data_IF_767401589692
#
_entry.id   IF_767401589692
#
_cell.length_a   1.000
_cell.length_b   1.000
_cell.length_c   1.000
_cell.angle_alpha   90.00
_cell.angle_beta   90.00
_cell.angle_gamma   90.00
#
_symmetry.space_group_name_H-M   'P 1'
#
loop_
_entity.id
_entity.type
_entity.pdbx_description
1 polymer ?
#
# COMPACT_ATOMS: atom_id res chain seq x y z
N UNK A 1 3.01 64.25 -17.53
CA UNK A 1 2.28 62.74 -16.82
C UNK A 1 2.10 61.99 -17.18
N UNK A 2 2.22 60.65 -17.19
CA UNK A 2 2.01 59.46 -18.09
C UNK A 2 1.16 58.52 -17.50
N UNK A 3 -0.03 58.35 -18.05
CA UNK A 3 -1.21 57.28 -17.75
C UNK A 3 -0.39 55.67 -17.78
N UNK A 4 -0.05 54.91 -16.63
CA UNK A 4 0.52 53.82 -16.68
C UNK A 4 -0.84 53.16 -17.57
N UNK A 5 -0.19 52.52 -18.76
CA UNK A 5 -1.39 51.40 -19.55
C UNK A 5 -0.76 50.09 -19.11
N UNK A 6 -1.44 49.42 -18.15
CA UNK A 6 -1.17 48.19 -17.28
C UNK A 6 -1.89 47.02 -17.99
N UNK A 7 -1.77 46.57 -18.85
CA UNK A 7 -2.16 45.88 -19.56
C UNK A 7 -2.78 44.59 -18.55
N UNK A 8 -3.96 44.20 -18.87
CA UNK A 8 -4.69 43.34 -17.98
C UNK A 8 -4.46 41.84 -18.53
N UNK A 9 -3.94 41.46 -19.82
CA UNK A 9 -3.71 40.23 -20.07
C UNK A 9 -2.59 39.62 -19.45
N UNK A 10 -1.61 39.86 -18.75
CA UNK A 10 -0.89 39.66 -17.81
C UNK A 10 -1.13 38.32 -16.98
N UNK A 11 -2.29 38.47 -16.47
CA UNK A 11 -2.53 37.83 -15.16
C UNK A 11 -3.47 36.25 -16.28
N UNK A 12 -3.69 36.03 -16.80
CA UNK A 12 -4.50 34.87 -17.01
C UNK A 12 -3.89 33.78 -18.23
N UNK A 13 -2.21 33.74 -17.83
CA UNK A 13 -1.63 32.72 -18.08
C UNK A 13 -1.17 31.31 -17.24
N UNK A 14 -1.68 32.05 -15.69
CA UNK A 14 -1.09 31.58 -15.28
C UNK A 14 -2.08 30.59 -14.20
N UNK A 15 -3.26 29.98 -14.90
CA UNK A 15 -4.67 29.68 -14.31
C UNK A 15 -4.90 28.37 -14.82
N UNK A 16 -3.84 27.82 -16.30
CA UNK A 16 -4.04 26.65 -17.04
C UNK A 16 -3.35 25.61 -17.28
N UNK A 17 -2.70 25.28 -15.85
CA UNK A 17 -2.17 24.01 -15.29
C UNK A 17 -2.88 23.43 -14.14
N UNK A 18 -3.99 23.14 -14.91
CA UNK A 18 -4.90 22.08 -13.95
C UNK A 18 -4.23 20.69 -14.79
N UNK A 19 -3.75 19.88 -13.63
CA UNK A 19 -3.28 19.20 -14.46
C UNK A 19 -4.45 17.89 -14.76
N UNK A 20 -4.95 17.72 -16.04
CA UNK A 20 -6.03 17.03 -16.42
C UNK A 20 -5.15 15.75 -16.35
N UNK A 21 -5.43 15.40 -15.22
CA UNK A 21 -4.61 13.68 -15.38
C UNK A 21 -5.55 12.66 -16.21
N UNK A 22 -4.33 13.31 -17.36
CA UNK A 22 -4.58 12.19 -18.64
C UNK A 22 -5.17 10.90 -18.27
N UNK A 23 -6.49 10.22 -18.85
CA UNK A 23 -7.16 9.01 -18.45
C UNK A 23 -5.46 7.97 -19.38
N UNK A 24 -5.11 6.94 -18.16
CA UNK A 24 -4.02 6.35 -18.81
C UNK A 24 -4.56 5.02 -19.73
N UNK A 25 -3.53 5.29 -20.42
CA UNK A 25 -3.92 4.22 -21.71
C UNK A 25 -3.67 2.52 -21.53
N UNK A 26 -4.63 2.02 -21.92
CA UNK A 26 -4.58 0.32 -21.88
C UNK A 26 -3.54 -0.79 -21.70
N UNK A 27 -2.51 0.17 -22.60
CA UNK A 27 -1.04 -0.54 -22.22
C UNK A 27 -0.31 -0.04 -21.42
N UNK A 28 -0.79 1.28 -20.97
CA UNK A 28 0.08 1.69 -19.79
C UNK A 28 -0.43 0.66 -18.01
N UNK A 29 -1.46 0.93 -18.06
CA UNK A 29 -2.52 0.03 -17.01
C UNK A 29 -1.97 -1.69 -16.79
N UNK A 30 -1.93 -2.05 -18.53
CA UNK A 30 -1.66 -3.39 -18.40
C UNK A 30 -0.41 -3.96 -18.03
N UNK A 31 0.67 -2.72 -18.17
CA UNK A 31 2.41 -2.41 -18.06
C UNK A 31 2.22 -2.84 -16.54
N UNK A 32 1.72 -1.78 -16.11
CA UNK A 32 1.32 -1.23 -14.29
C UNK A 32 0.79 -2.68 -13.81
N UNK A 33 0.10 -3.26 -14.09
CA UNK A 33 -0.69 -4.61 -13.79
C UNK A 33 0.78 -5.73 -13.78
N UNK A 34 1.36 -5.54 -14.72
CA UNK A 34 2.66 -6.82 -14.67
C UNK A 34 3.65 -6.46 -14.22
N UNK A 35 3.93 -5.23 -13.65
CA UNK A 35 5.41 -4.80 -12.72
C UNK A 35 4.97 -4.80 -11.60
N UNK A 36 3.48 -4.85 -10.69
CA UNK A 36 3.19 -4.99 -9.84
C UNK A 36 3.71 -6.73 -9.12
N UNK A 37 4.51 -6.42 -8.54
CA UNK A 37 5.54 -7.48 -7.70
C UNK A 37 4.70 -7.59 -6.05
N UNK A 38 3.55 -8.67 -6.36
CA UNK A 38 2.89 -9.10 -5.57
C UNK A 38 3.63 -9.57 -4.21
N UNK A 39 4.81 -10.19 -3.88
CA UNK A 39 5.30 -10.74 -2.62
C UNK A 39 6.20 -9.71 -2.22
N UNK A 40 5.95 -8.21 -2.58
CA UNK A 40 6.35 -6.82 -1.65
C UNK A 40 5.04 -6.34 -0.50
N UNK A 41 3.87 -7.41 -0.91
CA UNK A 41 2.67 -7.09 0.24
C UNK A 41 2.47 -8.63 1.21
N UNK A 42 3.65 -8.92 1.12
CA UNK A 42 3.09 -10.17 1.92
C UNK A 42 3.30 -10.01 3.79
N UNK A 43 2.52 -9.63 4.30
CA UNK A 43 3.05 -9.28 5.47
C UNK A 43 3.56 -9.90 6.46
N UNK A 44 3.59 -11.53 6.31
CA UNK A 44 4.15 -12.04 7.18
C UNK A 44 6.00 -11.81 6.28
N UNK A 45 6.25 -12.02 5.59
CA UNK A 45 7.53 -11.68 5.34
C UNK A 45 7.53 -10.43 5.79
N UNK A 46 6.77 -9.26 5.85
CA UNK A 46 7.56 -8.21 6.30
C UNK A 46 7.61 -8.32 7.77
N UNK A 47 6.67 -8.87 8.24
CA UNK A 47 6.57 -9.04 9.74
C UNK A 47 7.91 -10.05 10.15
N UNK A 48 8.13 -10.87 9.24
CA UNK A 48 9.70 -11.15 9.68
C UNK A 48 10.43 -10.53 9.85
N UNK A 49 11.01 -9.83 8.47
CA UNK A 49 12.01 -8.80 8.28
C UNK A 49 11.78 -7.61 9.35
N UNK A 50 11.27 -7.44 9.62
CA UNK A 50 10.89 -6.49 11.13
C UNK A 50 11.35 -6.88 12.48
N UNK A 51 11.13 -8.14 12.77
CA UNK A 51 11.18 -9.42 13.99
C UNK A 51 12.34 -9.76 13.90
N UNK A 52 13.05 -10.19 12.84
CA UNK A 52 14.82 -10.89 12.81
C UNK A 52 15.64 -9.83 13.15
N UNK A 53 15.15 -8.91 12.95
CA UNK A 53 16.37 -7.68 13.99
C UNK A 53 15.88 -7.53 15.43
N UNK A 54 15.05 -7.84 16.41
CA UNK A 54 14.38 -8.15 17.40
C UNK A 54 14.59 -9.38 18.02
N UNK A 55 14.72 -10.79 17.03
CA UNK A 55 14.71 -11.88 17.80
C UNK A 55 15.92 -12.28 18.72
N UNK A 56 16.95 -11.59 18.24
CA UNK A 56 18.49 -11.23 18.86
C UNK A 56 17.92 -10.87 20.24
N UNK A 57 17.51 -9.45 20.30
CA UNK A 57 16.91 -9.03 21.85
C UNK A 57 16.34 -9.75 22.52
N UNK A 58 15.60 -10.38 22.30
CA UNK A 58 14.68 -11.66 22.86
C UNK A 58 15.33 -13.09 23.47
N UNK A 59 16.34 -13.04 22.22
CA UNK A 59 17.15 -14.43 23.00
C UNK A 59 18.17 -14.28 24.06
N UNK A 60 18.60 -12.56 24.08
CA UNK A 60 19.35 -12.16 25.14
C UNK A 60 18.72 -11.58 26.53
N UNK A 61 17.05 -11.31 26.70
CA UNK A 61 16.65 -10.60 27.64
C UNK A 61 16.69 -11.74 28.54
N UNK A 62 16.42 -13.05 28.42
CA UNK A 62 16.50 -14.07 29.92
C UNK A 62 17.93 -13.88 30.63
N UNK A 63 18.76 -13.91 29.79
CA UNK A 63 20.25 -13.48 30.93
C UNK A 63 20.64 -12.10 31.48
N UNK A 64 20.64 -11.50 30.61
CA UNK A 64 20.56 -10.21 31.12
C UNK A 64 19.37 -10.13 32.13
N UNK A 65 18.17 -10.12 32.24
CA UNK A 65 17.41 -9.72 33.01
C UNK A 65 17.94 -10.66 34.28
N UNK A 66 18.18 -12.04 33.99
CA UNK A 66 19.25 -12.50 35.22
C UNK A 66 19.99 -11.46 36.03
N UNK A 67 21.47 -11.61 35.00
CA UNK A 67 22.39 -10.54 35.87
C UNK A 67 21.72 -9.05 36.33
N UNK A 68 20.63 -8.66 36.25
CA UNK A 68 19.97 -7.58 36.57
C UNK A 68 19.15 -7.63 37.73
N UNK A 69 18.49 -9.32 38.07
CA UNK A 69 17.77 -9.52 39.32
C UNK A 69 19.06 -9.50 39.90
N UNK A 70 19.85 -10.52 39.58
CA UNK A 70 21.28 -10.56 40.92
C UNK A 70 21.87 -8.98 41.48
N UNK A 71 22.19 -8.09 40.41
CA UNK A 71 23.02 -6.78 40.72
C UNK A 71 21.95 -6.07 41.92
N UNK A 72 20.75 -6.07 41.36
CA UNK A 72 19.37 -5.39 42.03
C UNK A 72 18.99 -5.81 43.60
N UNK A 73 19.09 -7.43 43.44
CA UNK A 73 19.26 -7.98 44.49
C UNK A 73 20.26 -8.00 45.57
N UNK A 74 21.47 -8.09 45.07
CA UNK A 74 23.10 -7.33 45.74
C UNK A 74 23.07 -6.44 46.81
N UNK A 75 22.76 -5.43 45.22
CA UNK A 75 22.21 -3.86 46.30
C UNK A 75 21.13 -3.48 47.37
N UNK A 76 20.04 -4.26 47.14
CA UNK A 76 19.18 -3.53 48.20
C UNK A 76 19.35 -4.67 49.52
N UNK A 77 20.15 -6.21 49.32
CA UNK A 77 20.49 -6.59 50.35
C UNK A 77 21.59 -6.01 51.06
N UNK A 78 22.53 -5.32 50.62
CA UNK A 78 23.81 -4.37 50.87
C UNK A 78 23.08 -3.28 51.43
N UNK A 79 22.34 -2.61 51.25
CA UNK A 79 21.54 -1.37 51.36
C UNK A 79 20.37 -1.36 52.47
N UNK A 80 19.73 -2.37 52.46
CA UNK A 80 18.86 -2.88 53.54
C UNK A 80 18.62 -3.60 54.76
N UNK A 81 19.74 -4.58 54.64
CA UNK A 81 20.05 -6.02 55.45
C UNK A 81 19.02 -7.05 55.14
N UNK A 82 18.49 -6.97 54.24
CA UNK A 82 17.29 -7.09 53.63
C UNK A 82 17.09 -8.26 52.20
N UNK A 83 17.48 -9.09 52.62
CA UNK A 83 17.82 -10.11 50.64
C UNK A 83 16.46 -10.29 50.64
N UNK A 84 15.65 -10.97 51.06
CA UNK A 84 14.27 -11.80 50.55
C UNK A 84 13.04 -10.43 50.33
N UNK A 85 13.02 -9.28 50.62
CA UNK A 85 12.30 -8.31 50.24
C UNK A 85 13.02 -7.66 49.34
N UNK A 86 14.28 -7.63 48.71
CA UNK A 86 15.21 -7.19 47.46
C UNK A 86 15.09 -7.70 46.46
N UNK A 87 15.25 -9.14 46.59
CA UNK A 87 14.73 -9.65 45.45
C UNK A 87 13.40 -9.48 44.91
N UNK A 88 12.89 -9.04 46.00
CA UNK A 88 11.07 -9.79 45.36
C UNK A 88 10.64 -8.10 44.88
N UNK A 89 11.16 -7.11 45.14
CA UNK A 89 10.94 -5.84 44.92
C UNK A 89 12.08 -5.94 43.15
N UNK A 90 13.07 -6.47 43.15
CA UNK A 90 13.81 -6.71 42.21
C UNK A 90 12.88 -7.04 40.85
N UNK A 91 12.47 -8.19 41.26
CA UNK A 91 11.76 -9.24 40.33
C UNK A 91 10.68 -8.37 39.88
N UNK A 92 9.70 -7.30 41.24
CA UNK A 92 8.58 -6.88 40.47
C UNK A 92 8.61 -6.02 39.40
N UNK A 93 9.87 -5.05 39.77
CA UNK A 93 10.56 -4.14 38.45
C UNK A 93 10.97 -4.84 37.28
N UNK A 94 11.44 -5.82 37.37
CA UNK A 94 12.30 -6.94 36.04
C UNK A 94 10.79 -7.00 35.33
N UNK A 95 9.62 -7.74 36.41
CA UNK A 95 8.43 -8.07 35.49
C UNK A 95 7.68 -7.62 34.97
N UNK A 96 7.69 -5.86 35.81
CA UNK A 96 6.88 -4.82 35.02
C UNK A 96 7.86 -4.25 33.78
N UNK A 97 9.06 -4.00 33.40
CA UNK A 97 9.57 -3.49 32.66
C UNK A 97 9.68 -4.88 31.72
N UNK A 98 9.48 -5.72 31.38
CA UNK A 98 9.00 -7.13 31.04
C UNK A 98 7.78 -7.01 29.88
N UNK A 99 6.76 -6.80 31.16
CA UNK A 99 5.51 -5.98 30.09
C UNK A 99 5.72 -5.08 29.44
N UNK A 100 6.06 -3.94 29.42
CA UNK A 100 6.60 -2.89 28.85
C UNK A 100 6.83 -3.00 27.10
N UNK A 101 8.18 -4.12 27.66
CA UNK A 101 8.92 -4.50 26.40
C UNK A 101 7.83 -5.40 25.35
N UNK A 102 7.25 -6.34 25.92
CA UNK A 102 6.20 -7.14 25.09
C UNK A 102 5.06 -6.24 24.81
N UNK A 103 4.57 -5.36 25.02
CA UNK A 103 3.35 -4.90 24.94
C UNK A 103 3.98 -3.84 23.26
N UNK A 104 5.68 -3.36 23.34
CA UNK A 104 5.65 -3.03 21.84
C UNK A 104 5.44 -4.20 20.71
N UNK A 105 6.27 -5.49 21.39
CA UNK A 105 5.43 -6.50 20.00
C UNK A 105 4.60 -6.78 19.53
N UNK A 106 3.60 -6.44 20.15
CA UNK A 106 2.01 -6.32 20.27
C UNK A 106 1.67 -5.42 18.87
N UNK A 107 1.85 -4.51 19.02
CA UNK A 107 1.88 -3.25 17.32
C UNK A 107 2.55 -3.64 16.05
N UNK A 108 3.83 -4.47 16.77
CA UNK A 108 4.43 -5.17 15.24
C UNK A 108 3.63 -5.61 14.24
N UNK A 109 2.67 -6.47 14.30
CA UNK A 109 1.77 -6.72 13.31
C UNK A 109 0.89 -5.62 12.30
N UNK A 110 -0.10 -4.62 13.55
CA UNK A 110 -0.75 -3.70 13.07
C UNK A 110 0.37 -2.49 12.13
N UNK A 111 1.60 -2.15 12.20
CA UNK A 111 2.93 -1.63 11.70
C UNK A 111 2.97 -1.98 10.36
N UNK A 112 3.08 -3.34 10.55
CA UNK A 112 3.16 -4.18 9.21
C UNK A 112 2.27 -4.01 8.24
N UNK A 113 0.72 -3.87 8.94
CA UNK A 113 -0.46 -3.91 8.20
C UNK A 113 -0.40 -2.66 7.48
N UNK A 114 -0.16 -1.66 8.43
CA UNK A 114 -0.55 -0.19 7.69
C UNK A 114 0.85 0.22 6.99
N UNK A 115 1.81 -0.43 7.10
CA UNK A 115 3.03 0.28 6.29
C UNK A 115 2.76 -0.73 4.37
N UNK A 116 2.34 -1.81 4.67
CA UNK A 116 1.68 -2.49 3.23
C UNK A 116 0.44 -1.84 2.84
N UNK A 117 -0.75 -1.28 3.70
CA UNK A 117 -1.66 -0.22 3.15
C UNK A 117 -1.01 0.87 2.33
N UNK A 118 -0.27 1.48 2.81
CA UNK A 118 0.61 2.98 2.28
C UNK A 118 1.73 2.32 0.91
N UNK A 119 1.87 1.17 0.65
CA UNK A 119 2.33 0.24 -0.61
C UNK A 119 1.71 0.38 -1.61
N UNK A 120 0.43 -0.77 -1.31
CA UNK A 120 -0.89 -0.69 -1.97
C UNK A 120 -1.71 0.96 -2.14
N UNK A 121 -1.52 2.03 -1.19
CA UNK A 121 -2.05 2.99 -1.74
C UNK A 121 -0.62 4.32 -3.06
N UNK A 122 0.36 3.44 -2.42
CA UNK A 122 1.82 4.24 -3.85
C UNK A 122 1.20 3.41 -5.28
N UNK A 123 1.21 2.27 -4.94
CA UNK A 123 0.72 0.72 -6.17
C UNK A 123 -0.09 1.39 -6.94
N UNK A 124 -1.33 1.87 -6.48
CA UNK A 124 -2.79 2.38 -7.17
C UNK A 124 -2.91 4.17 -7.85
N UNK A 125 -2.20 4.71 -6.51
CA UNK A 125 -1.66 6.14 -7.10
C UNK A 125 -2.81 7.02 -7.23
N UNK A 126 -2.98 7.95 -7.54
CA UNK A 126 -4.22 8.91 -7.66
C UNK A 126 -5.21 8.26 -8.21
N UNK A 127 -5.36 7.32 -9.50
CA UNK A 127 -6.19 7.03 -10.37
C UNK A 127 -7.25 5.68 -10.16
N UNK A 128 -5.97 4.74 -9.63
CA UNK A 128 -6.27 3.44 -8.76
C UNK A 128 -6.24 2.68 -10.10
N UNK A 129 -5.57 1.53 -9.85
CA UNK A 129 -5.38 0.74 -10.54
C UNK A 129 -6.37 -0.41 -10.91
N UNK A 130 -6.87 -1.16 -9.27
CA UNK A 130 -7.58 -2.42 -9.49
C UNK A 130 -9.04 -1.77 -10.00
N UNK A 131 -9.57 -0.67 -9.69
CA UNK A 131 -10.93 -0.22 -9.93
C UNK A 131 -11.08 -0.14 -11.90
N UNK A 132 -9.83 -0.05 -12.35
CA UNK A 132 -9.94 -0.40 -13.90
C UNK A 132 -10.50 -1.75 -14.32
N UNK A 133 -9.69 -2.60 -13.82
CA UNK A 133 -9.29 -3.90 -14.09
C UNK A 133 -11.21 -4.63 -13.35
N UNK A 134 -11.99 -3.94 -12.38
CA UNK A 134 -13.06 -4.58 -12.15
C UNK A 134 -13.99 -5.56 -12.50
N UNK A 135 -14.18 -5.21 -13.87
CA UNK A 135 -15.28 -6.37 -14.74
C UNK A 135 -14.44 -6.95 -15.23
N UNK A 136 -13.17 -7.47 -14.73
CA UNK A 136 -12.72 -8.18 -15.02
C UNK A 136 -11.95 -9.38 -13.87
N UNK A 137 -12.72 -8.60 -12.46
CA UNK A 137 -12.36 -9.70 -11.18
C UNK A 137 -14.63 -9.89 -10.99
N UNK A 138 -13.44 -11.18 -10.29
CA UNK A 138 -15.10 -11.79 -10.00
C UNK A 138 -15.53 -10.86 -8.69
N UNK A 139 -17.45 -11.01 -8.83
CA UNK A 139 -18.11 -10.34 -7.82
C UNK A 139 -17.37 -9.94 -6.53
N UNK A 140 -16.93 -11.48 -5.82
CA UNK A 140 -16.63 -11.66 -4.52
C UNK A 140 -15.62 -10.65 -4.28
N UNK A 141 -15.14 -10.04 -4.87
CA UNK A 141 -14.07 -8.59 -4.54
C UNK A 141 -14.65 -7.28 -4.93
N UNK A 142 -15.98 -7.33 -4.98
CA UNK A 142 -16.86 -6.25 -5.09
C UNK A 142 -16.56 -5.21 -4.17
N UNK A 143 -16.57 -5.55 -2.38
CA UNK A 143 -16.48 -4.99 -1.58
C UNK A 143 -14.60 -4.44 -1.48
N UNK A 144 -13.54 -5.01 -1.85
CA UNK A 144 -12.15 -4.59 -2.14
C UNK A 144 -12.29 -3.33 -3.22
N UNK A 145 -13.13 -3.28 -4.62
CA UNK A 145 -12.43 -2.19 -5.62
C UNK A 145 -13.16 -1.10 -4.85
N UNK A 146 -14.61 -1.54 -4.42
CA UNK A 146 -15.22 -0.32 -3.45
C UNK A 146 -14.80 0.65 -2.11
N UNK A 147 -13.45 -0.37 -1.62
CA UNK A 147 -13.22 0.33 -0.80
C UNK A 147 -11.85 1.32 -1.12
N UNK A 148 -10.77 0.67 -2.13
CA UNK A 148 -9.94 1.28 -2.85
C UNK A 148 -10.23 2.60 -3.53
N UNK A 149 -11.68 2.43 -4.75
CA UNK A 149 -12.06 3.41 -5.11
C UNK A 149 -12.17 5.15 -3.72
N UNK A 150 -12.20 4.68 -2.49
CA UNK A 150 -12.64 5.38 -1.22
C UNK A 150 -11.06 5.46 -0.50
N UNK A 151 -9.78 5.27 -1.43
CA UNK A 151 -8.37 5.65 -0.45
C UNK A 151 -8.91 3.89 0.54
N UNK A 152 -9.13 3.10 0.89
CA UNK A 152 -9.89 2.52 2.33
C UNK A 152 -8.97 1.34 1.63
N UNK A 153 -7.69 0.51 1.82
CA UNK A 153 -6.92 0.08 1.90
C UNK A 153 -6.47 -1.68 2.31
N UNK A 154 -7.59 -1.90 3.62
CA UNK A 154 -7.55 -2.77 4.41
C UNK A 154 -7.63 -4.07 3.85
N UNK A 155 -8.08 -4.42 2.61
CA UNK A 155 -8.36 -5.80 2.35
C UNK A 155 -6.82 -6.18 1.33
N UNK A 156 -5.88 -6.61 2.39
CA UNK A 156 -4.06 -6.59 1.98
C UNK A 156 -4.68 -8.06 1.10
N UNK A 157 -5.41 -8.96 1.39
CA UNK A 157 -4.93 -10.75 1.29
C UNK A 157 -5.77 -10.73 -0.22
N UNK A 158 -7.16 -9.67 -0.02
CA UNK A 158 -8.08 -9.90 -1.46
C UNK A 158 -7.42 -8.99 -2.45
N UNK A 159 -6.45 -7.83 -2.40
CA UNK A 159 -5.76 -7.21 -3.39
C UNK A 159 -4.60 -7.76 -4.08
N UNK A 160 -4.03 -8.42 -3.33
CA UNK A 160 -2.71 -9.54 -3.44
C UNK A 160 -3.32 -10.88 -4.60
N UNK A 161 -4.64 -11.36 -4.26
CA UNK A 161 -5.39 -12.28 -4.56
C UNK A 161 -5.76 -11.83 -6.22
N UNK A 162 -6.77 -10.35 -6.05
CA UNK A 162 -7.66 -9.99 -7.17
C UNK A 162 -6.04 -9.40 -8.54
N UNK A 163 -4.83 -8.83 -7.77
CA UNK A 163 -4.06 -8.75 -8.63
C UNK A 163 -2.76 -10.26 -9.53
N UNK A 164 -2.85 -11.46 -8.45
CA UNK A 164 -2.31 -12.02 -9.36
C UNK A 164 -3.14 -13.14 -9.83
N UNK A 165 -4.42 -13.04 -9.86
CA UNK A 165 -5.62 -13.40 -10.52
C UNK A 165 -5.84 -12.88 -12.26
N UNK A 166 -5.27 -11.39 -11.95
CA UNK A 166 -5.30 -10.13 -13.10
C UNK A 166 -4.37 -10.50 -13.93
N UNK A 167 -2.75 -10.61 -12.97
CA UNK A 167 -1.89 -10.95 -13.52
C UNK A 167 -1.82 -12.38 -14.46
N UNK A 168 -2.54 -13.60 -14.37
CA UNK A 168 -2.78 -14.84 -14.36
C UNK A 168 -3.96 -15.06 -15.48
N UNK A 169 -5.05 -14.53 -15.38
CA UNK A 169 -6.04 -14.65 -16.35
C UNK A 169 -6.49 -13.68 -16.87
N UNK A 170 -5.55 -12.35 -17.14
CA UNK A 170 -6.50 -11.19 -17.93
C UNK A 170 -5.88 -11.65 -18.94
N UNK A 171 -7.16 -11.57 -20.13
CA UNK A 171 -6.69 -11.54 -21.75
C UNK A 171 -6.52 -9.94 -21.82
N UNK A 172 -5.15 -9.67 -22.70
CA UNK A 172 -4.92 -8.25 -22.88
C UNK A 172 -5.77 -8.00 -23.73
N UNK A 173 -6.09 -8.37 -25.02
CA UNK A 173 -6.68 -7.68 -26.13
C UNK A 173 -8.36 -7.90 -25.90
N UNK A 174 -8.96 -8.91 -24.77
CA UNK A 174 -10.37 -8.32 -24.29
C UNK A 174 -10.43 -6.94 -23.56
N UNK A 175 -9.27 -6.76 -22.68
CA UNK A 175 -9.40 -5.85 -21.62
C UNK A 175 -9.15 -4.46 -22.62
N UNK A 176 -8.12 -4.37 -23.62
CA UNK A 176 -7.75 -3.25 -25.02
C UNK A 176 -9.15 -3.12 -25.21
N UNK A 177 -10.17 -4.21 -25.66
CA UNK A 177 -11.45 -3.84 -26.36
C UNK A 177 -12.15 -3.61 -25.58
N UNK A 178 -12.47 -3.80 -24.24
CA UNK A 178 -13.42 -3.09 -23.32
C UNK A 178 -13.28 -1.74 -23.25
N UNK A 179 -11.68 -1.19 -22.85
CA UNK A 179 -11.62 0.15 -22.39
C UNK A 179 -11.89 0.86 -23.81
N UNK A 180 -11.77 0.78 -24.94
CA UNK A 180 -12.04 1.79 -25.91
C UNK A 180 -13.59 1.75 -26.16
N UNK A 181 -14.18 0.84 -25.92
CA UNK A 181 -15.36 0.90 -25.70
C UNK A 181 -16.48 1.58 -24.48
N UNK A 182 -15.99 1.96 -23.51
CA UNK A 182 -15.97 2.36 -22.40
C UNK A 182 -15.44 3.76 -22.66
N UNK A 183 -14.37 3.86 -22.78
CA UNK A 183 -13.74 5.38 -22.88
C UNK A 183 -13.89 5.46 -24.69
N UNK A 184 -14.68 6.00 -25.75
CA UNK A 184 -14.41 6.19 -27.26
C UNK A 184 -13.67 7.33 -27.84
N UNK A 185 -13.74 8.66 -26.68
CA UNK A 185 -13.09 9.72 -26.75
C UNK A 185 -11.28 9.43 -26.91
N UNK A 186 -10.95 8.38 -26.51
CA UNK A 186 -9.42 8.03 -26.65
C UNK A 186 -8.79 7.34 -27.80
N UNK A 187 -10.35 6.57 -28.35
CA UNK A 187 -9.43 5.86 -29.42
C UNK A 187 -9.04 6.89 -30.54
N UNK A 188 -7.71 6.62 -30.88
CA UNK A 188 -6.94 7.78 -31.69
C UNK A 188 -7.49 7.97 -32.85
N UNK A 189 -7.71 8.70 -33.63
CA UNK A 189 -8.44 8.17 -35.16
C UNK A 189 -7.27 7.50 -36.37
N UNK A 190 -6.54 6.73 -35.79
CA UNK A 190 -5.23 6.08 -36.74
C UNK A 190 -5.34 5.02 -36.23
N UNK A 191 -6.76 3.82 -36.28
CA UNK A 191 -6.38 2.79 -36.61
C UNK A 191 -5.70 2.48 -38.21
N UNK A 192 -4.51 2.40 -38.04
CA UNK A 192 -4.07 2.03 -39.24
C UNK A 192 -4.71 1.07 -39.53
N UNK A 193 -5.25 0.34 -40.96
CA UNK A 193 -5.61 -0.52 -41.59
C UNK A 193 -5.07 -2.27 -41.26
N UNK A 194 -4.31 -2.37 -40.77
CA UNK A 194 -3.57 -3.82 -40.60
C UNK A 194 -4.27 -3.67 -38.82
N UNK A 195 -4.93 -3.27 -38.06
CA UNK A 195 -5.69 -3.90 -36.60
C UNK A 195 -6.86 -4.90 -36.94
N UNK A 196 -6.96 -6.23 -36.54
CA UNK A 196 -8.16 -6.38 -37.30
C UNK A 196 -9.69 -6.42 -36.46
N UNK A 197 -9.43 -5.44 -35.87
CA UNK A 197 -10.70 -4.72 -35.27
C UNK A 197 -11.31 -3.33 -35.44
N UNK A 198 -10.99 -2.97 -36.43
CA UNK A 198 -11.08 -1.55 -36.69
C UNK A 198 -12.15 -1.25 -37.30
N UNK A 199 -13.13 -2.02 -37.67
CA UNK A 199 -14.29 -2.21 -38.71
C UNK A 199 -15.21 -2.27 -37.19
N UNK A 200 -15.23 -2.72 -36.01
CA UNK A 200 -16.35 -2.72 -34.79
C UNK A 200 -16.17 -1.06 -34.71
N UNK A 201 -14.83 -1.36 -34.42
CA UNK A 201 -15.21 0.58 -33.95
C UNK A 201 -15.85 1.44 -34.84
N UNK A 202 -15.47 1.01 -36.19
CA UNK A 202 -16.54 2.21 -37.20
C UNK A 202 -17.57 2.41 -37.09
N UNK A 203 -18.19 0.80 -36.61
CA UNK A 203 -19.61 0.29 -36.80
C UNK A 203 -20.28 1.07 -35.88
N UNK A 204 -19.52 1.22 -34.62
CA UNK A 204 -20.30 1.78 -33.23
C UNK A 204 -20.33 3.07 -33.76
N UNK A 205 -19.37 4.11 -34.14
CA UNK A 205 -19.27 5.44 -34.81
C UNK A 205 -20.33 5.97 -35.71
N UNK A 206 -21.10 4.54 -36.74
CA UNK A 206 -21.85 4.72 -38.06
C UNK A 206 -23.00 4.92 -37.42
N UNK A 207 -23.80 4.35 -35.88
CA UNK A 207 -24.84 3.92 -35.24
C UNK A 207 -25.10 5.00 -34.13
N UNK A 208 -24.36 5.82 -34.06
CA UNK A 208 -24.72 7.27 -32.94
C UNK A 208 -24.57 8.24 -34.40
#
# INVERSE_FOLDING_TARGET
MTPSNANPNAKLSDAKNAKTVALPTPDELLQRLQQVDCSRFDVDKRMNEMRGNRIWFSAMAIPVSAVFLTIFTLIGAFAFDQPIPSFLISAAILYWIGTLIDSQQRHLPIQARNEIMQLIAETEGEQGLVPHFSYFLPKRYRHLWQSLKKGNYHYIEQYIQAITLLQKSLDANKFIQFWYLKHPQQAEPETTEDHPFAEVVNKAKKSA
#
